data_IF_041767551031
#
_entry.id   IF_041767551031
#
_cell.length_a   1.000
_cell.length_b   1.000
_cell.length_c   1.000
_cell.angle_alpha   90.00
_cell.angle_beta   90.00
_cell.angle_gamma   90.00
#
_symmetry.space_group_name_H-M   'P 1'
#
loop_
_entity.id
_entity.type
_entity.pdbx_description
1 polymer ?
#
# COMPACT_ATOMS: atom_id res chain seq x y z
N UNK A 1 21.96 31.44 -23.23
CA UNK A 1 21.62 29.93 -22.78
C UNK A 1 20.66 29.66 -21.66
N UNK A 2 20.08 30.69 -21.80
CA UNK A 2 19.03 31.13 -20.11
C UNK A 2 17.00 30.17 -20.91
N UNK A 3 16.99 29.77 -22.38
CA UNK A 3 15.86 29.63 -22.57
C UNK A 3 15.54 28.08 -22.33
N UNK A 4 16.74 27.35 -22.53
CA UNK A 4 16.77 25.68 -22.56
C UNK A 4 15.87 25.04 -21.39
N UNK A 5 16.53 26.18 -20.11
CA UNK A 5 15.85 25.17 -18.92
C UNK A 5 14.53 25.96 -18.40
N UNK A 6 13.67 27.37 -19.35
CA UNK A 6 12.51 27.27 -19.37
C UNK A 6 12.03 26.07 -19.82
N UNK A 7 11.74 25.53 -21.01
CA UNK A 7 11.09 25.11 -21.49
C UNK A 7 11.55 23.43 -21.63
N UNK A 8 11.80 23.03 -20.27
CA UNK A 8 11.73 21.31 -20.05
C UNK A 8 11.08 21.65 -18.82
N UNK A 9 10.19 22.48 -18.23
CA UNK A 9 8.82 22.96 -17.36
C UNK A 9 7.58 22.85 -18.30
N UNK A 10 7.81 23.64 -19.34
CA UNK A 10 6.73 23.66 -20.10
C UNK A 10 5.95 23.20 -20.83
N UNK A 11 6.02 21.71 -20.89
CA UNK A 11 5.02 20.36 -21.36
C UNK A 11 5.19 19.50 -20.30
N UNK A 12 5.08 19.45 -19.02
CA UNK A 12 4.41 18.45 -18.35
C UNK A 12 3.20 18.30 -18.18
N UNK A 13 2.57 17.61 -19.52
CA UNK A 13 0.59 17.80 -19.37
C UNK A 13 0.15 16.43 -18.53
N UNK A 14 0.38 16.62 -17.29
CA UNK A 14 -0.55 15.53 -16.27
C UNK A 14 -2.01 15.96 -16.36
N UNK A 15 -2.92 14.87 -17.24
CA UNK A 15 -3.62 14.90 -17.46
C UNK A 15 -4.99 14.76 -16.17
N UNK A 16 -4.33 14.03 -14.79
CA UNK A 16 -4.58 14.31 -13.95
C UNK A 16 -3.63 13.95 -12.97
N UNK A 17 -2.67 14.59 -11.98
CA UNK A 17 -2.20 14.51 -11.10
C UNK A 17 -3.61 14.64 -9.43
N UNK A 18 -4.23 13.32 -9.26
CA UNK A 18 -4.23 13.37 -7.93
C UNK A 18 -3.41 13.11 -6.78
N UNK A 19 -2.57 14.09 -6.72
CA UNK A 19 -1.76 14.02 -5.88
C UNK A 19 -2.01 15.19 -4.53
N UNK A 20 -3.53 15.39 -3.94
CA UNK A 20 -3.89 16.41 -3.25
C UNK A 20 -5.13 15.81 -2.23
N UNK A 21 -4.83 14.14 -2.08
CA UNK A 21 -5.58 13.43 -1.26
C UNK A 21 -4.85 13.58 -0.02
N UNK A 22 -5.72 13.23 1.16
CA UNK A 22 -5.53 13.16 2.75
C UNK A 22 -4.40 11.91 2.74
N UNK A 23 -3.78 11.71 3.72
CA UNK A 23 -3.42 10.41 4.28
C UNK A 23 -4.07 9.29 4.18
N UNK A 24 -4.30 8.68 3.34
CA UNK A 24 -5.42 7.28 3.49
C UNK A 24 -4.88 6.37 4.74
N UNK A 25 -6.54 5.74 5.65
CA UNK A 25 -6.50 5.14 6.38
C UNK A 25 -6.32 3.63 6.33
N UNK A 26 -5.78 2.68 7.37
CA UNK A 26 -5.89 1.20 7.19
C UNK A 26 -5.89 0.64 8.45
N UNK A 27 -6.35 -0.60 7.91
CA UNK A 27 -6.69 -1.40 9.20
C UNK A 27 -5.95 -2.74 9.33
N UNK A 28 -5.89 -3.60 10.19
CA UNK A 28 -4.88 -5.02 10.22
C UNK A 28 -6.01 -5.80 9.71
N UNK A 29 -5.28 -6.52 9.29
CA UNK A 29 -6.38 -7.95 8.62
C UNK A 29 -6.70 -8.46 10.07
N UNK A 30 -7.65 -9.39 9.91
CA UNK A 30 -8.35 -10.01 10.99
C UNK A 30 -7.78 -11.67 11.78
N UNK A 31 -7.05 -11.79 10.51
CA UNK A 31 -5.67 -13.28 11.22
C UNK A 31 -4.91 -12.41 12.02
N UNK A 32 -4.65 -11.35 12.38
CA UNK A 32 -4.07 -10.99 13.14
C UNK A 32 -3.55 -9.56 14.30
N UNK A 33 -3.21 -9.70 14.96
CA UNK A 33 -3.04 -8.65 16.23
C UNK A 33 -1.92 -7.86 16.48
N UNK A 34 -1.96 -6.45 16.16
CA UNK A 34 -1.23 -5.26 15.90
C UNK A 34 -1.96 -4.32 15.30
N UNK A 35 -1.25 -3.24 14.77
CA UNK A 35 -1.53 -2.27 14.02
C UNK A 35 -1.12 -1.87 13.07
N UNK A 36 -1.50 -0.61 12.18
CA UNK A 36 -1.12 -0.18 10.62
C UNK A 36 -1.12 0.83 10.59
N UNK A 37 0.33 1.14 10.54
CA UNK A 37 0.21 2.82 10.08
C UNK A 37 0.55 3.18 9.15
N UNK A 38 -0.24 4.26 8.03
CA UNK A 38 -0.03 4.57 6.97
C UNK A 38 0.48 6.21 6.86
N UNK A 39 1.59 6.87 5.34
CA UNK A 39 1.99 7.88 5.56
C UNK A 39 2.22 8.35 3.75
N UNK A 40 1.49 9.09 2.90
CA UNK A 40 1.70 9.81 2.08
C UNK A 40 0.07 10.11 1.82
N UNK A 41 -0.15 9.85 0.43
CA UNK A 41 -1.67 10.60 -0.01
C UNK A 41 -1.97 8.80 -0.86
N UNK A 42 -3.09 9.20 -1.74
CA UNK A 42 -3.99 7.89 -2.52
C UNK A 42 -3.10 7.80 -3.29
N UNK A 43 -2.66 8.11 -3.90
CA UNK A 43 -1.04 7.88 -4.80
C UNK A 43 -0.35 6.90 -4.58
N UNK A 44 0.29 7.21 -4.04
CA UNK A 44 2.26 6.92 -3.45
C UNK A 44 2.16 6.89 -1.52
N UNK A 45 2.59 5.96 -1.39
CA UNK A 45 3.45 6.45 0.36
C UNK A 45 3.43 5.09 0.68
N UNK A 46 3.63 4.56 2.52
CA UNK A 46 3.93 3.50 2.81
C UNK A 46 3.39 2.96 3.85
N UNK A 47 2.76 1.98 3.80
CA UNK A 47 1.96 1.26 4.83
C UNK A 47 3.31 0.22 5.70
N UNK A 48 3.08 0.76 7.46
CA UNK A 48 3.65 -0.29 8.25
C UNK A 48 2.80 -1.17 9.35
N UNK A 49 3.11 -2.38 8.86
CA UNK A 49 2.13 -3.39 10.09
C UNK A 49 3.31 -3.86 10.77
N UNK A 50 2.63 -3.67 12.21
CA UNK A 50 3.39 -4.27 13.29
C UNK A 50 2.61 -5.67 14.04
N UNK A 51 3.01 -6.15 14.15
CA UNK A 51 2.06 -7.73 14.45
C UNK A 51 2.86 -7.70 16.23
N UNK A 52 1.88 -7.61 17.12
CA UNK A 52 2.47 -7.80 18.46
C UNK A 52 1.94 -9.05 19.20
N UNK A 53 1.43 -10.16 18.35
CA UNK A 53 1.80 -11.09 19.07
C UNK A 53 1.70 -11.76 17.68
N UNK A 54 2.71 -13.43 17.97
CA UNK A 54 2.59 -14.79 17.28
C UNK A 54 1.22 -14.66 16.88
N UNK A 55 0.69 -15.20 15.00
CA UNK A 55 -0.58 -15.52 14.85
C UNK A 55 -0.17 -16.80 13.93
N UNK A 56 -0.77 -17.50 13.48
CA UNK A 56 -0.73 -18.30 12.31
C UNK A 56 -1.96 -17.75 11.30
N UNK A 57 -1.67 -17.76 10.29
CA UNK A 57 -2.92 -16.69 9.48
C UNK A 57 -3.10 -18.04 8.01
N UNK A 58 -4.46 -18.37 7.45
CA UNK A 58 -4.89 -19.16 6.80
C UNK A 58 -4.24 -18.40 4.91
N UNK A 59 -4.59 -19.32 4.00
CA UNK A 59 -4.37 -18.95 2.86
C UNK A 59 -5.47 -17.59 2.87
N UNK A 60 -4.84 -16.88 1.74
CA UNK A 60 -5.41 -15.47 1.56
C UNK A 60 -6.05 -14.52 2.45
N UNK A 61 -5.05 -14.29 3.66
CA UNK A 61 -5.37 -13.81 4.30
C UNK A 61 -4.58 -12.44 4.32
N UNK A 62 -5.53 -10.87 4.46
CA UNK A 62 -5.25 -9.91 4.52
C UNK A 62 -4.10 -9.53 5.27
N UNK A 63 -3.18 -9.19 4.92
CA UNK A 63 -1.97 -8.00 6.64
C UNK A 63 -2.52 -6.68 6.41
N UNK A 64 -2.94 -6.02 5.75
CA UNK A 64 -3.95 -5.03 6.22
C UNK A 64 -4.99 -4.91 4.45
N UNK A 65 -5.92 -3.62 5.25
CA UNK A 65 -6.70 -2.96 3.93
C UNK A 65 -6.23 -1.82 3.96
N UNK A 66 -5.71 -0.94 3.11
CA UNK A 66 -6.18 0.40 2.42
C UNK A 66 -6.89 0.82 2.09
N UNK A 67 -7.31 1.71 2.84
CA UNK A 67 -8.96 2.69 2.54
C UNK A 67 -8.72 3.78 2.18
N UNK A 68 -8.74 4.14 0.58
CA UNK A 68 -8.31 6.24 -0.46
C UNK A 68 -9.67 6.82 0.46
N UNK A 69 -8.86 8.10 1.04
CA UNK A 69 -9.22 9.08 1.11
C UNK A 69 -10.47 9.49 0.55
N UNK A 70 -9.98 9.05 -1.19
CA UNK A 70 -10.93 9.90 -2.00
C UNK A 70 -11.21 8.96 -2.76
N UNK A 71 -12.68 8.05 -3.53
CA UNK A 71 -12.90 7.41 -4.09
C UNK A 71 -12.45 7.39 -5.61
N UNK A 72 -11.59 6.16 -6.06
CA UNK A 72 -11.53 6.43 -7.49
C UNK A 72 -12.89 5.80 -8.21
N UNK A 73 -12.83 6.22 -9.84
CA UNK A 73 -13.52 6.40 -10.95
C UNK A 73 -13.84 5.09 -11.03
N UNK A 74 -12.98 4.06 -10.87
CA UNK A 74 -12.86 2.94 -10.92
C UNK A 74 -11.87 2.26 -10.09
N UNK A 75 -11.65 0.49 -9.74
CA UNK A 75 -10.84 0.10 -9.49
C UNK A 75 -9.44 0.54 -9.58
N UNK A 76 -8.89 1.03 -8.81
CA UNK A 76 -7.11 1.08 -9.33
C UNK A 76 -6.24 0.24 -9.40
N UNK A 77 -5.09 0.09 -10.40
CA UNK A 77 -4.18 -0.82 -9.87
C UNK A 77 -2.99 -0.40 -8.50
N UNK A 78 -3.16 -1.21 -7.84
CA UNK A 78 -2.16 -0.71 -6.77
C UNK A 78 -0.58 -1.79 -7.09
N UNK A 79 0.24 -1.37 -6.70
CA UNK A 79 1.86 -1.87 -6.71
C UNK A 79 1.92 -1.65 -5.24
N UNK A 80 2.45 -2.67 -4.96
CA UNK A 80 2.94 -2.78 -2.91
C UNK A 80 4.16 -3.64 -3.49
N UNK A 81 5.22 -3.05 -3.19
CA UNK A 81 6.85 -3.57 -2.77
C UNK A 81 6.96 -3.31 -1.35
N UNK A 82 8.29 -4.33 -1.03
CA UNK A 82 8.58 -4.15 0.07
C UNK A 82 9.20 -3.07 0.73
N UNK A 83 9.64 -2.70 1.70
CA UNK A 83 10.74 -1.92 1.95
C UNK A 83 11.18 -1.48 3.29
N UNK A 84 11.34 -3.05 3.93
CA UNK A 84 12.03 -3.61 4.79
C UNK A 84 12.32 -4.76 4.41
N UNK A 85 13.53 -5.80 5.29
CA UNK A 85 13.86 -6.68 5.22
C UNK A 85 12.77 -7.96 5.55
N UNK A 86 11.59 -7.72 6.78
CA UNK A 86 11.20 -8.78 7.03
C UNK A 86 9.67 -8.53 6.08
N UNK A 87 9.58 -7.46 5.26
CA UNK A 87 8.23 -7.41 4.41
C UNK A 87 9.46 -8.73 3.23
N UNK A 88 10.73 -8.00 2.62
CA UNK A 88 11.07 -8.54 1.93
C UNK A 88 11.31 -10.28 1.95
N UNK A 89 11.19 -10.99 2.70
CA UNK A 89 11.24 -12.26 3.00
C UNK A 89 9.63 -12.56 2.86
N UNK A 90 8.58 -12.04 2.81
CA UNK A 90 7.45 -12.29 2.75
C UNK A 90 6.99 -12.67 1.31
N UNK A 91 6.72 -13.93 1.06
CA UNK A 91 6.67 -14.49 -0.74
C UNK A 91 5.41 -14.99 -0.71
N UNK A 92 4.87 -14.76 -2.12
CA UNK A 92 3.12 -15.09 -2.47
C UNK A 92 2.29 -13.63 -1.60
N UNK A 93 3.12 -12.55 -1.80
CA UNK A 93 2.13 -11.70 -1.42
C UNK A 93 1.81 -11.19 -2.74
N UNK A 94 0.07 -10.63 -2.99
CA UNK A 94 -0.55 -10.27 -3.93
C UNK A 94 -1.17 -8.87 -3.08
N UNK A 95 -1.80 -7.99 -4.50
CA UNK A 95 -3.02 -7.35 -4.47
C UNK A 95 -4.41 -7.96 -4.58
N UNK A 96 -5.29 -7.93 -3.09
CA UNK A 96 -6.76 -8.76 -3.28
C UNK A 96 -7.62 -7.66 -3.13
N UNK A 97 -8.63 -7.74 -3.85
CA UNK A 97 -9.85 -7.02 -3.39
C UNK A 97 -9.99 -5.52 -3.96
N UNK A 98 -9.32 -5.30 -4.93
CA UNK A 98 -9.26 -3.49 -5.77
C UNK A 98 -10.55 -3.04 -5.71
N UNK A 99 -10.77 -2.34 -5.26
CA UNK A 99 -12.22 -1.44 -5.27
C UNK A 99 -12.04 0.00 -5.60
N UNK A 100 -13.25 1.03 -5.85
CA UNK A 100 -12.56 2.03 -6.15
C UNK A 100 -12.42 3.20 -4.59
N UNK A 101 -12.56 2.71 -3.34
CA UNK A 101 -12.25 3.17 -1.88
C UNK A 101 -11.57 2.56 -1.29
N UNK A 102 -10.89 1.55 -2.15
CA UNK A 102 -10.31 0.15 -0.87
C UNK A 102 -9.02 -0.57 -1.45
N UNK A 103 -8.32 -1.33 -1.01
CA UNK A 103 -7.02 -2.49 -1.46
C UNK A 103 -6.70 -3.09 -0.21
N UNK A 104 -6.60 -4.61 -0.55
CA UNK A 104 -5.71 -5.18 0.69
C UNK A 104 -4.62 -6.09 0.08
N UNK A 105 -3.51 -5.80 0.73
CA UNK A 105 -2.49 -7.16 0.93
C UNK A 105 -2.22 -8.25 1.55
N UNK A 106 -2.27 -9.67 0.88
CA UNK A 106 -2.71 -10.69 1.29
C UNK A 106 -1.99 -10.98 0.99
N UNK A 107 -1.50 -12.80 1.75
CA UNK A 107 -0.80 -13.76 0.98
C UNK A 107 -1.76 -14.65 0.44
N UNK A 108 -1.05 -15.57 -0.37
CA UNK A 108 -1.46 -16.33 -1.17
C UNK A 108 -1.28 -17.26 -0.47
N UNK A 109 -0.56 -18.05 0.72
CA UNK A 109 -0.10 -18.82 1.27
C UNK A 109 -0.99 -18.86 2.70
N UNK A 110 -1.08 -19.62 3.37
CA UNK A 110 -0.83 -19.71 4.54
C UNK A 110 0.16 -19.68 4.92
N UNK A 111 0.70 -19.74 6.71
CA UNK A 111 1.94 -19.00 8.00
C UNK A 111 1.32 -18.64 8.81
N UNK A 112 2.77 -18.63 9.45
CA UNK A 112 2.84 -17.58 10.52
C UNK A 112 3.96 -16.71 10.22
N UNK A 113 3.36 -15.51 11.24
CA UNK A 113 3.76 -14.19 11.61
C UNK A 113 4.23 -14.27 13.30
N UNK A 114 5.73 -13.61 13.43
CA UNK A 114 6.39 -13.88 14.95
C UNK A 114 5.84 -12.72 15.55
N UNK A 115 5.68 -12.73 16.45
CA UNK A 115 5.79 -11.70 17.49
C UNK A 115 6.84 -10.45 17.23
N UNK A 116 5.82 -9.24 17.63
CA UNK A 116 6.96 -7.88 17.25
C UNK A 116 7.20 -7.94 15.83
N UNK A 117 7.02 -8.78 14.90
CA UNK A 117 7.67 -8.18 13.84
C UNK A 117 6.74 -7.26 13.16
N UNK A 118 7.54 -6.49 12.38
CA UNK A 118 7.53 -5.37 11.55
C UNK A 118 7.74 -5.20 9.95
N UNK A 119 6.53 -5.14 9.44
CA UNK A 119 6.56 -5.04 7.93
C UNK A 119 6.47 -4.06 7.40
N UNK A 120 6.92 -3.34 6.64
CA UNK A 120 6.95 -2.05 5.61
C UNK A 120 6.70 -2.09 4.24
N UNK A 121 5.87 -1.86 3.36
CA UNK A 121 6.12 -1.78 2.21
C UNK A 121 5.44 -0.15 1.57
N UNK A 122 5.98 0.17 0.55
CA UNK A 122 5.85 1.17 0.01
C UNK A 122 4.88 0.86 -1.22
N UNK A 123 3.53 1.62 -1.89
CA UNK A 123 2.55 1.54 -2.66
C UNK A 123 2.79 2.38 -3.83
N UNK A 124 2.30 2.20 -4.58
CA UNK A 124 1.96 3.37 -5.57
C UNK A 124 0.36 2.60 -6.43
N UNK A 125 -0.40 3.74 -6.89
CA UNK A 125 -1.26 3.71 -7.37
C UNK A 125 -1.56 3.87 -8.49
N UNK A 126 -2.27 3.27 -9.42
CA UNK A 126 -2.03 3.62 -11.49
C UNK A 126 -3.51 3.71 -11.83
N UNK A 127 -3.64 4.69 -12.30
CA UNK A 127 -5.09 5.06 -12.75
C UNK A 127 -4.93 6.24 -14.17
#
# INVERSE_FOLDING_TARGET
>A
MSDLASKIFEDIRVKKLIGNSGTPTATIGSSFTGTVAVSGNDMAGTVTVTITAATSFPTLAPYFQLNFNTAYATAPAVLFWPANASAALLSGIYTKLPTTTSVQLASANAGTAPASATYVWHYHVIQ
#
